data_IF_622178129971
#
_entry.id   IF_622178129971
#
_cell.length_a   1.000
_cell.length_b   1.000
_cell.length_c   1.000
_cell.angle_alpha   90.00
_cell.angle_beta   90.00
_cell.angle_gamma   90.00
#
_symmetry.space_group_name_H-M   'P 1'
#
loop_
_entity.id
_entity.type
_entity.pdbx_description
1 polymer ?
#
# COMPACT_ATOMS: atom_id res chain seq x y z
N UNK A 1 1.58 -14.83 -11.83
CA UNK A 1 0.29 -14.66 -11.57
C UNK A 1 0.51 -14.12 -9.91
N UNK A 2 -1.10 -13.50 -9.43
CA UNK A 2 -0.77 -12.44 -7.74
C UNK A 2 -1.04 -13.94 -7.25
N UNK A 3 0.00 -13.87 -5.76
CA UNK A 3 -0.23 -14.98 -4.94
C UNK A 3 -1.83 -14.51 -4.61
N UNK A 4 -1.75 -13.63 -4.34
CA UNK A 4 -3.45 -12.99 -3.80
C UNK A 4 -3.91 -11.94 -3.90
N UNK A 5 -4.83 -11.59 -3.37
CA UNK A 5 -5.87 -10.07 -3.32
C UNK A 5 -5.90 -10.11 -1.81
N UNK A 6 -5.23 -9.34 -1.24
CA UNK A 6 -5.54 -8.94 0.09
C UNK A 6 -6.46 -7.32 0.23
N UNK A 7 -6.77 -6.90 1.42
CA UNK A 7 -7.99 -6.22 1.87
C UNK A 7 -7.44 -5.64 2.92
N UNK A 8 -6.96 -4.65 3.84
CA UNK A 8 -6.50 -4.42 5.25
C UNK A 8 -7.10 -3.18 5.71
N UNK A 9 -7.82 -3.13 6.35
CA UNK A 9 -8.55 -1.71 7.39
C UNK A 9 -7.23 -0.79 8.01
N UNK A 10 -7.71 -0.16 8.42
CA UNK A 10 -6.21 0.74 8.93
C UNK A 10 -6.15 0.31 10.64
N UNK A 11 -4.75 -0.09 10.74
CA UNK A 11 -4.07 -0.43 11.91
C UNK A 11 -4.51 -2.26 12.03
N UNK A 12 -4.95 -2.74 11.04
CA UNK A 12 -5.60 -4.03 10.52
C UNK A 12 -3.95 -5.06 10.27
N UNK A 13 -3.79 -5.87 11.14
CA UNK A 13 -2.53 -6.80 10.61
C UNK A 13 -2.92 -7.95 9.74
N UNK A 14 -2.47 -8.42 8.87
CA UNK A 14 -2.66 -9.64 7.95
C UNK A 14 -1.46 -10.47 7.37
N UNK A 15 -1.64 -12.19 7.55
CA UNK A 15 -0.73 -12.67 6.73
C UNK A 15 -0.44 -12.52 5.79
N UNK A 16 0.72 -11.69 4.92
CA UNK A 16 0.42 -11.77 3.49
C UNK A 16 1.13 -12.95 2.70
N UNK A 17 2.16 -13.75 3.34
CA UNK A 17 3.04 -14.75 3.18
C UNK A 17 3.73 -15.19 3.89
N UNK A 18 3.54 -16.78 4.26
CA UNK A 18 3.89 -17.49 5.36
C UNK A 18 4.67 -16.83 6.70
N UNK A 19 5.42 -16.55 7.18
CA UNK A 19 5.61 -15.55 8.49
C UNK A 19 5.84 -14.20 8.54
N UNK A 20 5.62 -13.55 7.34
CA UNK A 20 5.04 -12.23 6.40
C UNK A 20 3.54 -11.64 6.99
N UNK A 21 3.77 -10.57 7.77
CA UNK A 21 2.46 -10.10 7.78
C UNK A 21 2.48 -8.41 7.76
N UNK A 22 1.74 -7.71 7.05
CA UNK A 22 1.57 -6.68 6.43
C UNK A 22 0.48 -5.50 7.24
N UNK A 23 0.49 -4.48 8.01
CA UNK A 23 -0.15 -3.77 8.70
C UNK A 23 -0.28 -2.35 7.83
N UNK A 24 -1.34 -1.99 8.06
CA UNK A 24 -2.21 -0.81 7.10
C UNK A 24 -1.79 0.09 8.29
N UNK A 25 -1.26 1.27 8.16
CA UNK A 25 -1.18 2.39 9.45
C UNK A 25 -1.84 3.24 9.17
N UNK A 26 -1.90 3.82 8.16
CA UNK A 26 -2.69 4.90 7.56
C UNK A 26 -1.80 5.41 5.60
N UNK A 27 -2.89 6.17 5.34
CA UNK A 27 -2.20 7.12 4.39
C UNK A 27 -2.52 8.24 4.52
N UNK A 28 -1.50 9.71 3.54
CA UNK A 28 -1.84 10.86 3.64
C UNK A 28 -1.45 11.17 2.37
N UNK A 29 -2.18 12.69 2.39
CA UNK A 29 -1.50 13.19 0.59
C UNK A 29 -0.67 14.58 1.18
N UNK A 30 0.70 14.74 0.50
CA UNK A 30 1.06 15.60 0.34
C UNK A 30 0.17 17.33 -0.28
N UNK A 31 -0.12 18.42 0.60
CA UNK A 31 -0.91 19.55 0.56
C UNK A 31 -0.14 19.89 -0.85
N UNK A 32 -0.50 20.02 -2.09
CA UNK A 32 -0.47 20.35 -3.03
C UNK A 32 -0.94 22.34 -2.91
N UNK A 33 -0.23 23.10 -3.94
CA UNK A 33 -0.71 24.49 -4.23
C UNK A 33 -1.93 24.51 -4.67
N UNK A 34 -2.89 25.57 -5.28
CA UNK A 34 -3.87 25.55 -5.74
C UNK A 34 -4.24 25.01 -7.11
N UNK A 35 -3.44 24.99 -7.51
CA UNK A 35 -2.73 25.08 -9.27
C UNK A 35 -1.53 24.02 -9.24
N UNK A 36 -1.18 23.30 -8.22
CA UNK A 36 -0.10 22.26 -8.38
C UNK A 36 -0.31 20.77 -8.86
N UNK A 37 0.58 20.09 -8.81
CA UNK A 37 0.61 18.72 -9.52
C UNK A 37 -0.26 18.06 -8.87
N UNK A 38 -1.00 16.87 -8.78
CA UNK A 38 -1.84 16.04 -7.97
C UNK A 38 -1.22 15.56 -7.04
N UNK A 39 -1.75 15.68 -5.53
CA UNK A 39 -0.79 15.45 -4.19
C UNK A 39 -0.45 13.73 -4.25
N UNK A 40 0.85 13.30 -4.27
CA UNK A 40 0.90 11.90 -4.31
C UNK A 40 -0.11 11.00 -3.18
N UNK A 41 -0.10 10.01 -3.17
CA UNK A 41 -0.48 9.17 -2.10
C UNK A 41 0.59 8.67 -1.76
N UNK A 42 0.67 8.97 -0.31
CA UNK A 42 1.61 8.11 0.72
C UNK A 42 1.04 7.20 1.37
N UNK A 43 1.21 6.05 1.56
CA UNK A 43 1.10 4.81 2.16
C UNK A 43 2.08 4.73 3.09
N UNK A 44 1.45 4.02 4.63
CA UNK A 44 2.82 4.21 5.70
C UNK A 44 1.92 2.20 5.94
N UNK A 45 3.03 1.56 5.60
CA UNK A 45 2.89 0.72 5.98
C UNK A 45 3.90 -0.11 6.75
N UNK A 46 3.64 -1.26 7.79
CA UNK A 46 4.26 -2.23 8.65
C UNK A 46 4.19 -3.42 8.11
N UNK A 47 5.40 -3.51 8.10
CA UNK A 47 5.98 -5.18 7.93
C UNK A 47 6.96 -6.29 9.30
N UNK A 48 6.04 -7.30 10.01
CA UNK A 48 6.52 -8.08 10.47
C UNK A 48 7.26 -9.42 10.26
N UNK A 49 8.01 -9.41 10.00
CA UNK A 49 9.07 -11.19 9.64
C UNK A 49 9.67 -11.46 11.17
N UNK A 50 9.76 -12.76 11.27
CA UNK A 50 10.54 -13.58 12.51
C UNK A 50 10.23 -12.70 13.80
N UNK A 51 9.37 -11.80 14.13
CA UNK A 51 9.20 -10.88 15.03
C UNK A 51 9.85 -9.49 14.86
N UNK A 52 10.99 -9.68 13.80
CA UNK A 52 10.92 -7.82 13.33
C UNK A 52 10.17 -7.29 12.61
N UNK A 53 9.82 -5.76 13.52
CA UNK A 53 8.97 -4.83 12.51
C UNK A 53 10.05 -3.86 11.61
N UNK A 54 9.53 -3.28 10.62
CA UNK A 54 9.91 -2.20 9.66
C UNK A 54 8.72 -1.62 9.24
N UNK A 55 8.74 -0.37 9.42
CA UNK A 55 7.83 0.71 8.92
C UNK A 55 8.83 1.31 7.87
N UNK A 56 7.90 1.49 6.83
CA UNK A 56 7.62 2.01 5.20
C UNK A 56 6.84 3.14 5.01
N UNK A 57 7.23 4.04 4.65
CA UNK A 57 6.58 4.68 3.59
C UNK A 57 6.75 4.96 2.33
N UNK A 58 5.65 4.97 1.71
CA UNK A 58 5.45 4.54 0.12
C UNK A 58 4.60 6.06 -0.23
N UNK A 59 5.36 6.46 -1.40
CA UNK A 59 5.09 7.58 -2.67
C UNK A 59 4.19 7.10 -3.81
N UNK A 60 2.84 7.22 -4.04
CA UNK A 60 2.62 6.22 -4.93
C UNK A 60 2.06 7.50 -5.91
N UNK A 61 2.46 7.38 -7.10
CA UNK A 61 2.38 8.73 -7.81
C UNK A 61 0.92 9.09 -8.80
N UNK A 62 -0.44 9.03 -7.62
CA UNK A 62 -1.15 8.37 -8.33
C UNK A 62 -2.43 9.08 -7.35
N UNK A 63 -3.77 9.61 -7.63
CA UNK A 63 -4.98 10.15 -7.20
C UNK A 63 -5.91 9.33 -7.60
N UNK A 64 -7.07 8.88 -6.63
CA UNK A 64 -8.11 7.95 -6.69
C UNK A 64 -8.36 7.10 -8.43
N UNK A 65 -8.67 8.44 -9.24
CA UNK A 65 -9.14 7.70 -10.46
C UNK A 65 -8.01 6.97 -11.35
N UNK A 66 -6.84 7.92 -10.85
CA UNK A 66 -5.47 6.68 -12.01
C UNK A 66 -5.36 5.48 -11.09
N UNK A 67 -5.72 5.27 -10.35
CA UNK A 67 -5.19 3.69 -9.34
C UNK A 67 -5.82 2.47 -10.77
N UNK A 68 -7.46 3.12 -10.42
CA UNK A 68 -8.37 2.05 -11.52
C UNK A 68 -7.61 1.90 -12.88
N UNK A 69 -6.78 2.95 -13.63
CA UNK A 69 -6.29 2.94 -14.75
C UNK A 69 -4.71 2.77 -15.02
N UNK A 70 -3.96 2.90 -14.13
CA UNK A 70 -2.71 2.67 -13.82
C UNK A 70 -1.80 1.86 -13.24
N UNK A 71 -1.79 0.23 -12.91
CA UNK A 71 -1.12 -0.52 -11.73
C UNK A 71 -0.21 0.02 -11.31
N UNK A 72 -0.71 1.02 -9.83
CA UNK A 72 0.31 1.78 -8.98
C UNK A 72 0.69 1.02 -7.53
N UNK A 73 2.06 0.82 -7.74
CA UNK A 73 2.22 -0.16 -6.71
C UNK A 73 3.24 0.09 -5.84
N UNK A 74 4.08 -0.59 -4.68
CA UNK A 74 5.19 -0.60 -3.87
C UNK A 74 5.99 -2.02 -4.19
N UNK A 75 7.31 -1.59 -3.61
CA UNK A 75 8.40 -3.02 -3.12
C UNK A 75 8.45 -3.12 -1.93
N UNK A 76 9.29 -4.47 -1.85
CA UNK A 76 9.17 -4.72 -0.21
C UNK A 76 9.93 -5.83 -0.49
N UNK A 77 11.11 -6.06 -0.33
CA UNK A 77 12.11 -7.66 -0.56
C UNK A 77 11.94 -7.89 -1.24
N UNK A 78 11.30 -9.05 -1.90
CA UNK A 78 11.12 -9.97 -2.85
C UNK A 78 9.44 -10.15 -3.23
N UNK A 79 8.73 -9.25 -2.78
CA UNK A 79 7.44 -8.60 -2.71
C UNK A 79 7.19 -7.28 -3.91
N UNK A 80 6.39 -7.82 -4.89
CA UNK A 80 5.54 -6.59 -5.54
C UNK A 80 4.41 -6.63 -4.97
N UNK A 81 3.51 -5.10 -4.74
CA UNK A 81 2.39 -4.91 -4.17
C UNK A 81 1.45 -4.38 -5.27
N UNK A 82 0.69 -4.21 -5.71
CA UNK A 82 -0.15 -3.46 -6.86
C UNK A 82 -1.68 -2.81 -6.16
N UNK A 83 -1.68 -1.90 -6.03
CA UNK A 83 -2.97 -1.05 -5.32
C UNK A 83 -4.32 -1.36 -6.66
N UNK A 84 -4.94 -1.65 -5.63
CA UNK A 84 -6.40 -1.88 -6.90
C UNK A 84 -7.31 -1.21 -5.90
N UNK A 85 -7.55 -0.69 -4.84
CA UNK A 85 -8.33 0.42 -4.82
C UNK A 85 -8.08 0.92 -2.73
N UNK A 86 -8.55 1.81 -2.79
CA UNK A 86 -8.09 2.55 -1.38
C UNK A 86 -9.39 2.93 -0.76
N UNK A 87 -9.50 3.08 0.26
CA UNK A 87 -10.68 4.55 0.89
C UNK A 87 -9.99 5.22 1.94
N UNK A 88 -10.32 6.31 1.78
CA UNK A 88 -9.20 7.39 3.02
C UNK A 88 -9.23 6.91 4.34
N UNK A 89 -8.50 6.71 4.90
CA UNK A 89 -8.04 6.08 6.35
C UNK A 89 -9.00 5.04 6.46
N UNK A 90 -9.44 4.42 6.23
CA UNK A 90 -10.32 3.17 6.19
C UNK A 90 -9.66 1.76 5.72
N UNK A 91 -8.90 1.59 4.35
CA UNK A 91 -8.71 0.61 4.01
C UNK A 91 -7.87 0.67 3.00
N UNK A 92 -7.34 -0.33 2.31
CA UNK A 92 -6.06 -0.80 1.33
C UNK A 92 -6.95 -1.77 0.81
N UNK A 93 -6.63 -1.84 -0.89
CA UNK A 93 -6.78 -3.30 -1.11
C UNK A 93 -5.96 -3.40 -2.72
N UNK A 94 -4.96 -4.43 -2.19
CA UNK A 94 -3.99 -5.02 -2.87
C UNK A 94 -3.63 -6.16 -3.26
N UNK A 95 -3.10 -6.62 -4.58
CA UNK A 95 -2.36 -7.52 -5.39
C UNK A 95 -1.18 -7.83 -4.49
N UNK A 96 -0.75 -9.45 -4.97
CA UNK A 96 0.53 -9.60 -4.14
C UNK A 96 1.45 -10.26 -4.83
N UNK A 97 2.31 -10.33 -5.51
CA UNK A 97 3.15 -11.26 -6.38
C UNK A 97 4.37 -11.26 -5.85
N UNK A 98 5.52 -12.61 -5.89
CA UNK A 98 6.46 -12.95 -5.40
C UNK A 98 7.67 -12.77 -6.84
N UNK A 99 8.55 -12.17 -6.45
CA UNK A 99 9.76 -12.16 -7.55
C UNK A 99 9.92 -13.41 -7.82
#
# INVERSE_FOLDING_TARGET
>A
MPLNKFTLKKNETQTIYENIKLTFLSHSHKKTYQDGPPSPLILNISYETEGLIENKEYHLNTNYELIQQQKEGWEWKDFSFFLTDYKYNEFITFEVYKK
#
